data_IF_137559009171
#
_entry.id   IF_137559009171
#
_cell.length_a   1.000
_cell.length_b   1.000
_cell.length_c   1.000
_cell.angle_alpha   90.00
_cell.angle_beta   90.00
_cell.angle_gamma   90.00
#
_symmetry.space_group_name_H-M   'P 1'
#
loop_
_entity.id
_entity.type
_entity.pdbx_description
1 polymer ?
#
# COMPACT_ATOMS: atom_id res chain seq x y z
N UNK A 1 -25.77 -58.27 56.48
CA UNK A 1 -26.53 -56.90 56.39
C UNK A 1 -25.32 -55.78 56.09
N UNK A 2 -25.61 -55.22 54.69
CA UNK A 2 -24.30 -54.53 54.21
C UNK A 2 -25.00 -52.76 54.51
N UNK A 3 -24.16 -52.20 54.91
CA UNK A 3 -23.99 -51.15 55.87
C UNK A 3 -23.33 -50.36 54.47
N UNK A 4 -24.10 -49.32 53.50
CA UNK A 4 -23.66 -47.85 52.80
C UNK A 4 -23.32 -46.80 53.99
N UNK A 5 -22.06 -46.50 53.69
CA UNK A 5 -21.73 -44.98 54.32
C UNK A 5 -21.57 -44.12 53.15
N UNK A 6 -22.43 -43.73 53.18
CA UNK A 6 -22.36 -42.09 51.95
C UNK A 6 -21.68 -40.94 52.98
N UNK A 7 -20.39 -40.71 52.79
CA UNK A 7 -20.01 -39.35 52.71
C UNK A 7 -19.74 -38.40 52.00
N UNK A 8 -20.30 -37.03 51.97
CA UNK A 8 -21.03 -36.37 50.90
C UNK A 8 -19.51 -35.74 50.01
N UNK A 9 -18.70 -35.28 50.81
CA UNK A 9 -17.61 -34.89 49.74
C UNK A 9 -16.35 -34.49 50.49
N UNK A 10 -15.04 -34.55 49.99
CA UNK A 10 -14.08 -33.89 50.19
C UNK A 10 -13.80 -32.81 49.11
N UNK A 11 -13.05 -31.83 49.43
CA UNK A 11 -13.00 -30.50 48.50
C UNK A 11 -11.70 -30.31 48.46
N UNK A 12 -11.03 -30.45 47.18
CA UNK A 12 -9.68 -30.51 47.20
C UNK A 12 -9.36 -28.96 46.52
N UNK A 13 -8.21 -28.11 47.17
CA UNK A 13 -8.13 -26.67 46.70
C UNK A 13 -7.53 -26.69 45.59
N UNK A 14 -7.71 -25.23 44.80
CA UNK A 14 -7.42 -24.82 43.59
C UNK A 14 -5.99 -24.62 43.52
N UNK A 15 -4.79 -24.66 45.05
CA UNK A 15 -3.71 -24.76 45.10
C UNK A 15 -3.19 -25.74 44.29
N UNK A 16 -3.73 -26.53 43.96
CA UNK A 16 -3.00 -28.05 42.83
C UNK A 16 -3.16 -27.72 41.74
N UNK A 17 -3.46 -26.17 41.11
CA UNK A 17 -3.78 -26.26 39.75
C UNK A 17 -2.16 -26.87 38.86
N UNK A 18 -2.58 -27.28 38.29
CA UNK A 18 -1.73 -27.66 36.61
C UNK A 18 -0.32 -28.80 37.39
N UNK A 19 -0.55 -28.74 38.45
CA UNK A 19 0.45 -29.79 39.08
C UNK A 19 0.07 -31.30 38.66
N UNK A 20 1.31 -32.38 38.68
CA UNK A 20 1.19 -33.48 38.23
C UNK A 20 -0.36 -34.47 38.97
N UNK A 21 -1.31 -34.06 39.07
CA UNK A 21 -2.42 -34.82 39.52
C UNK A 21 -2.41 -34.28 41.26
N UNK A 22 -3.51 -34.39 41.85
CA UNK A 22 -3.87 -34.47 43.24
C UNK A 22 -4.63 -35.83 43.34
N UNK A 23 -3.66 -36.65 44.25
CA UNK A 23 -4.00 -37.54 44.68
C UNK A 23 -4.71 -37.76 45.77
N UNK A 24 -6.27 -38.25 45.69
CA UNK A 24 -7.20 -38.58 46.75
C UNK A 24 -7.14 -39.99 47.53
N UNK A 25 -7.02 -40.11 48.39
CA UNK A 25 -6.81 -41.49 48.96
C UNK A 25 -7.77 -41.58 50.43
N UNK A 26 -8.50 -42.67 49.93
CA UNK A 26 -9.63 -42.94 51.43
C UNK A 26 -9.49 -44.20 51.40
N UNK A 27 -9.44 -44.23 52.98
CA UNK A 27 -8.90 -45.34 53.71
C UNK A 27 -10.11 -45.80 54.72
N UNK A 28 -10.62 -47.33 54.24
CA UNK A 28 -11.77 -47.68 55.81
C UNK A 28 -11.52 -48.78 56.52
N UNK A 29 -11.47 -48.29 57.68
CA UNK A 29 -11.30 -49.39 58.55
C UNK A 29 -12.53 -50.28 59.09
N UNK A 30 -12.04 -51.56 59.45
CA UNK A 30 -13.98 -52.37 59.85
C UNK A 30 -12.79 -52.26 61.42
N UNK A 31 -14.25 -52.85 62.38
CA UNK A 31 -13.99 -52.93 63.51
C UNK A 31 -12.89 -54.21 63.64
N UNK A 32 -12.39 -54.80 63.03
CA UNK A 32 -11.60 -55.97 63.52
C UNK A 32 -10.16 -55.43 63.01
N UNK A 33 -10.06 -54.02 62.34
CA UNK A 33 -8.91 -53.86 62.05
C UNK A 33 -8.20 -53.91 60.67
N UNK A 34 -9.04 -55.01 59.74
CA UNK A 34 -9.09 -54.45 58.45
C UNK A 34 -9.13 -53.47 57.11
N UNK A 35 -8.35 -53.07 56.52
CA UNK A 35 -8.29 -52.07 55.87
C UNK A 35 -8.63 -52.26 54.33
N UNK A 36 -8.89 -51.26 53.85
CA UNK A 36 -9.69 -50.94 51.97
C UNK A 36 -9.10 -49.69 51.73
N UNK A 37 -8.35 -49.57 51.18
CA UNK A 37 -7.95 -48.10 50.06
C UNK A 37 -7.85 -48.00 48.89
N UNK A 38 -8.79 -47.00 48.24
CA UNK A 38 -8.76 -46.67 47.22
C UNK A 38 -8.07 -44.88 46.93
N UNK A 39 -7.77 -45.30 46.21
CA UNK A 39 -6.79 -44.25 45.42
C UNK A 39 -6.89 -43.48 44.12
N UNK A 40 -7.67 -41.95 43.85
CA UNK A 40 -7.81 -41.57 42.54
C UNK A 40 -7.15 -40.09 42.44
N UNK A 41 -6.51 -40.17 41.53
CA UNK A 41 -6.03 -38.91 40.78
C UNK A 41 -6.98 -37.84 40.12
N UNK A 42 -6.95 -36.90 40.48
CA UNK A 42 -7.17 -35.39 40.06
C UNK A 42 -6.63 -34.47 39.24
N UNK A 43 -7.14 -34.10 38.39
CA UNK A 43 -5.79 -32.65 37.57
C UNK A 43 -7.16 -31.85 37.85
N UNK A 44 -6.32 -30.71 38.71
CA UNK A 44 -7.19 -29.38 38.70
C UNK A 44 -6.34 -28.27 37.53
N UNK A 45 -7.24 -27.66 36.63
CA UNK A 45 -6.51 -26.37 36.09
C UNK A 45 -7.78 -25.29 36.21
N UNK A 46 -7.01 -23.98 36.79
CA UNK A 46 -7.77 -22.51 36.66
C UNK A 46 -7.38 -21.49 36.03
N UNK A 47 -6.07 -22.43 34.94
CA UNK A 47 -5.15 -21.28 34.32
C UNK A 47 -6.14 -21.25 33.24
N UNK A 48 -6.03 -20.00 32.57
CA UNK A 48 -6.41 -19.45 31.09
C UNK A 48 -5.40 -20.11 30.46
N UNK A 49 -5.92 -20.29 28.96
CA UNK A 49 -4.97 -20.11 28.15
C UNK A 49 -4.24 -19.02 27.86
N UNK A 50 -2.67 -18.59 27.73
CA UNK A 50 -2.41 -17.63 27.42
C UNK A 50 -2.33 -17.15 25.39
N UNK A 51 -2.22 -16.91 25.00
CA UNK A 51 -2.55 -16.22 23.57
C UNK A 51 -1.87 -15.01 23.53
N UNK A 52 -0.54 -15.19 21.81
CA UNK A 52 -0.21 -14.50 21.55
C UNK A 52 0.15 -13.84 20.43
N UNK A 53 0.48 -13.24 19.48
CA UNK A 53 0.17 -13.10 17.98
C UNK A 53 1.53 -12.36 17.90
N UNK A 54 2.58 -12.98 16.96
CA UNK A 54 3.67 -11.98 16.69
C UNK A 54 3.71 -12.00 14.94
N UNK A 55 4.54 -11.20 14.40
CA UNK A 55 4.65 -11.04 13.26
C UNK A 55 6.11 -11.23 12.64
N UNK A 56 6.75 -11.56 11.64
CA UNK A 56 8.07 -11.63 11.62
C UNK A 56 8.89 -10.55 10.15
N UNK A 57 7.66 -9.91 9.68
CA UNK A 57 7.77 -8.65 9.09
C UNK A 57 7.15 -7.21 9.51
N UNK A 58 7.74 -6.69 10.25
CA UNK A 58 7.04 -5.42 10.80
C UNK A 58 7.28 -3.98 10.25
N UNK A 59 8.79 -4.04 8.82
CA UNK A 59 8.93 -3.03 8.46
C UNK A 59 7.77 -2.54 7.45
N UNK A 60 7.08 -1.04 8.10
CA UNK A 60 5.79 -0.53 7.05
C UNK A 60 5.81 0.52 6.61
N UNK A 61 5.47 1.23 6.35
CA UNK A 61 4.93 2.88 6.09
C UNK A 61 3.58 2.46 6.86
N UNK A 62 3.46 2.78 8.65
CA UNK A 62 1.87 3.31 8.98
C UNK A 62 1.45 1.30 9.17
N UNK A 63 0.65 1.54 8.34
CA UNK A 63 -0.19 -0.30 8.60
C UNK A 63 0.09 -1.01 7.17
N UNK A 64 0.75 -0.12 5.75
CA UNK A 64 1.37 -0.93 4.76
C UNK A 64 2.51 -1.22 4.89
N UNK A 65 2.48 -2.33 4.37
CA UNK A 65 3.46 -3.40 3.76
C UNK A 65 3.44 -4.16 2.53
N UNK A 66 4.81 -3.71 2.22
CA UNK A 66 5.15 -4.16 0.22
C UNK A 66 5.38 -5.80 0.30
N UNK A 67 5.46 -6.12 1.22
CA UNK A 67 6.23 -7.29 1.69
C UNK A 67 5.09 -8.72 2.16
N UNK A 68 5.15 -10.02 1.85
CA UNK A 68 4.30 -10.82 2.90
C UNK A 68 4.39 -10.56 4.47
N UNK A 69 3.76 -11.10 5.03
CA UNK A 69 3.91 -11.39 6.51
C UNK A 69 3.20 -12.41 6.83
N UNK A 70 3.88 -12.83 7.91
CA UNK A 70 3.31 -14.76 8.33
C UNK A 70 3.47 -14.11 9.81
N UNK A 71 2.06 -14.60 10.65
CA UNK A 71 2.13 -14.64 11.71
C UNK A 71 2.15 -15.79 12.38
N UNK A 72 2.65 -15.34 13.43
CA UNK A 72 3.08 -16.65 14.61
C UNK A 72 1.58 -16.52 15.85
N UNK A 73 1.28 -17.36 15.95
CA UNK A 73 -0.10 -17.75 17.16
C UNK A 73 0.88 -18.98 17.99
N UNK A 74 0.52 -18.39 19.08
CA UNK A 74 1.42 -19.08 20.03
C UNK A 74 0.75 -19.16 21.38
N UNK A 75 0.05 -20.39 21.61
CA UNK A 75 -0.93 -21.12 22.85
C UNK A 75 -0.03 -21.25 23.72
N UNK A 76 0.17 -20.98 25.33
CA UNK A 76 0.56 -21.36 26.56
C UNK A 76 -0.05 -21.63 26.94
N UNK A 77 -0.36 -23.67 27.08
CA UNK A 77 -1.76 -24.25 27.70
C UNK A 77 -1.23 -25.45 27.94
N UNK A 78 -1.66 -25.90 29.30
CA UNK A 78 -1.22 -26.85 29.76
C UNK A 78 -2.24 -28.27 29.09
N UNK A 79 -3.58 -28.44 29.41
CA UNK A 79 -4.74 -29.03 29.09
C UNK A 79 -5.26 -28.25 27.41
N UNK A 80 -4.61 -28.24 26.51
CA UNK A 80 -5.00 -27.30 25.13
C UNK A 80 -6.38 -28.14 24.67
N UNK A 81 -7.41 -27.49 24.06
CA UNK A 81 -8.16 -27.95 23.30
C UNK A 81 -8.54 -27.51 21.80
N UNK A 82 -7.68 -28.20 20.60
CA UNK A 82 -7.09 -27.77 19.39
C UNK A 82 -9.21 -27.56 18.62
N UNK A 83 -9.76 -28.45 19.38
CA UNK A 83 -11.50 -28.07 18.79
C UNK A 83 -12.25 -27.38 19.31
N UNK A 84 -11.85 -26.70 20.56
CA UNK A 84 -12.32 -25.23 21.34
C UNK A 84 -11.14 -23.96 21.16
N UNK A 85 -10.50 -24.12 20.49
CA UNK A 85 -9.44 -22.62 19.66
C UNK A 85 -9.64 -22.40 18.40
N UNK A 86 -10.02 -21.29 18.35
CA UNK A 86 -10.42 -21.17 16.49
C UNK A 86 -9.50 -19.42 16.66
N UNK A 87 -9.27 -19.42 15.73
CA UNK A 87 -8.43 -18.77 14.48
C UNK A 87 -9.33 -17.88 13.52
N UNK A 88 -9.88 -16.82 13.37
CA UNK A 88 -10.08 -15.64 12.32
C UNK A 88 -9.43 -15.01 11.27
N UNK A 89 -9.62 -15.44 10.43
CA UNK A 89 -8.76 -14.51 9.40
C UNK A 89 -9.95 -13.68 9.23
N UNK A 90 -10.39 -12.28 8.62
CA UNK A 90 -10.12 -10.98 8.13
C UNK A 90 -9.46 -10.65 6.61
N UNK A 91 -10.05 -10.66 6.13
CA UNK A 91 -9.84 -9.97 4.34
C UNK A 91 -10.59 -9.50 3.79
N UNK A 92 -10.22 -7.99 3.13
CA UNK A 92 -10.99 -7.12 2.83
C UNK A 92 -12.96 -7.31 3.49
N UNK A 93 -12.93 -7.29 4.90
CA UNK A 93 -14.24 -7.38 5.56
C UNK A 93 -14.70 -8.69 5.74
N UNK A 94 -13.97 -9.75 5.06
CA UNK A 94 -14.86 -10.99 4.82
C UNK A 94 -13.75 -12.23 5.96
N UNK A 95 -14.57 -12.30 7.16
CA UNK A 95 -14.35 -13.08 8.19
C UNK A 95 -14.70 -14.72 7.88
N UNK A 96 -13.32 -15.47 8.15
CA UNK A 96 -13.09 -16.63 7.67
C UNK A 96 -12.24 -17.32 8.79
N UNK A 97 -13.50 -18.73 9.27
CA UNK A 97 -12.28 -19.41 10.63
C UNK A 97 -11.37 -20.27 9.67
N UNK A 98 -9.89 -20.35 10.46
CA UNK A 98 -8.83 -21.52 9.81
C UNK A 98 -9.13 -22.50 10.53
N UNK A 99 -8.81 -23.38 9.76
CA UNK A 99 -8.81 -24.48 10.24
C UNK A 99 -6.73 -24.48 11.58
N UNK A 100 -7.48 -25.63 12.73
CA UNK A 100 -6.33 -24.84 14.17
C UNK A 100 -5.82 -26.32 13.49
N UNK A 101 -4.26 -26.21 13.33
CA UNK A 101 -3.39 -26.64 12.78
C UNK A 101 -2.14 -26.35 13.94
N UNK A 102 -2.52 -26.47 14.99
CA UNK A 102 -1.57 -25.68 16.20
C UNK A 102 -0.60 -27.20 16.54
N UNK A 103 0.64 -26.76 16.56
CA UNK A 103 1.86 -27.93 16.73
C UNK A 103 2.51 -27.33 18.23
N UNK A 104 2.62 -28.49 19.19
CA UNK A 104 3.19 -28.43 20.39
C UNK A 104 4.89 -28.40 20.09
N UNK A 105 5.64 -27.80 21.20
CA UNK A 105 6.83 -27.76 20.88
C UNK A 105 7.19 -29.26 21.49
N UNK A 106 5.86 -30.19 22.71
CA UNK A 106 6.88 -31.54 23.20
C UNK A 106 7.21 -31.04 24.59
N UNK A 107 7.82 -29.99 25.10
CA UNK A 107 8.14 -29.14 26.12
C UNK A 107 7.48 -29.15 27.19
N UNK A 108 7.73 -29.69 28.64
CA UNK A 108 6.93 -29.42 29.24
C UNK A 108 7.69 -27.64 30.13
N UNK A 109 7.04 -27.09 29.98
CA UNK A 109 7.95 -25.54 30.86
C UNK A 109 6.64 -25.43 32.21
N UNK A 110 7.74 -24.16 33.09
CA UNK A 110 7.21 -24.27 34.36
C UNK A 110 7.14 -22.62 34.14
N UNK A 111 6.10 -21.91 35.13
CA UNK A 111 6.29 -20.83 35.41
C UNK A 111 6.42 -20.49 36.29
N UNK A 112 7.05 -19.10 37.14
CA UNK A 112 7.36 -18.96 38.26
C UNK A 112 6.43 -19.53 39.54
N UNK A 113 5.54 -19.34 39.41
CA UNK A 113 4.52 -19.81 40.43
C UNK A 113 4.07 -21.39 40.51
N UNK A 114 5.21 -21.83 39.62
CA UNK A 114 5.22 -23.93 39.42
C UNK A 114 3.75 -24.32 38.50
N UNK A 115 2.85 -23.53 38.30
CA UNK A 115 2.23 -24.30 37.25
C UNK A 115 2.83 -24.70 35.91
N UNK A 116 2.69 -24.98 35.14
CA UNK A 116 2.89 -26.15 33.83
C UNK A 116 2.34 -26.00 32.51
N UNK A 117 2.71 -25.94 31.32
CA UNK A 117 2.41 -25.72 30.14
C UNK A 117 2.93 -26.15 28.57
N UNK A 118 2.55 -26.49 27.70
CA UNK A 118 3.13 -26.50 26.58
C UNK A 118 2.97 -25.08 25.75
N UNK A 119 4.15 -25.38 24.55
CA UNK A 119 3.73 -24.59 23.86
C UNK A 119 2.94 -24.42 22.37
N UNK A 120 2.01 -24.10 21.75
CA UNK A 120 1.43 -24.50 21.13
C UNK A 120 1.39 -23.50 19.92
N UNK A 121 2.00 -23.47 18.79
CA UNK A 121 1.90 -22.80 17.54
C UNK A 121 1.43 -22.91 16.58
N UNK A 122 0.76 -21.90 15.56
CA UNK A 122 0.40 -21.94 14.17
C UNK A 122 0.81 -20.60 13.16
N UNK A 123 1.19 -20.66 12.67
CA UNK A 123 1.52 -19.70 11.35
C UNK A 123 0.14 -19.72 10.22
N UNK A 124 0.26 -18.07 10.20
CA UNK A 124 -0.76 -18.20 9.28
C UNK A 124 -0.14 -16.96 7.88
N UNK A 125 0.02 -17.06 6.78
CA UNK A 125 0.64 -16.57 5.81
C UNK A 125 0.20 -15.84 5.08
N UNK A 126 0.32 -14.11 5.04
CA UNK A 126 -0.32 -13.22 3.78
C UNK A 126 0.61 -12.95 2.76
N UNK A 127 0.35 -13.39 1.71
CA UNK A 127 0.96 -13.51 0.46
C UNK A 127 0.33 -12.43 -0.57
N UNK A 128 -0.79 -12.13 -0.50
CA UNK A 128 -1.76 -11.61 -1.51
C UNK A 128 -2.12 -10.28 -1.08
N UNK A 129 -2.36 -9.27 -2.15
CA UNK A 129 -2.59 -7.74 -1.43
C UNK A 129 -4.20 -7.88 -0.78
N UNK A 130 -4.47 -7.46 0.31
CA UNK A 130 -5.71 -6.81 0.75
C UNK A 130 -5.51 -6.31 2.11
N UNK A 131 -6.69 -5.77 2.81
CA UNK A 131 -6.37 -5.44 4.46
C UNK A 131 -6.93 -6.83 5.23
N UNK A 132 -6.29 -6.98 6.20
CA UNK A 132 -5.79 -7.76 6.32
C UNK A 132 -6.55 -7.66 8.84
N UNK A 133 -6.90 -8.84 9.42
CA UNK A 133 -6.79 -8.72 10.62
C UNK A 133 -7.04 -10.37 10.99
N UNK A 134 -6.35 -10.26 12.13
CA UNK A 134 -6.39 -12.05 12.75
C UNK A 134 -7.17 -12.12 14.33
N UNK A 135 -7.54 -12.75 14.96
CA UNK A 135 -8.09 -12.87 15.62
C UNK A 135 -8.22 -14.31 16.64
N UNK A 136 -7.17 -14.73 17.53
CA UNK A 136 -7.16 -15.71 18.13
C UNK A 136 -7.80 -16.06 19.57
N UNK A 137 -8.46 -17.41 19.64
CA UNK A 137 -9.50 -17.45 20.93
C UNK A 137 -9.24 -19.09 21.39
N UNK A 138 -8.98 -19.81 22.95
CA UNK A 138 -8.79 -21.08 23.07
C UNK A 138 -9.76 -21.20 24.57
N UNK A 139 -10.33 -22.30 24.65
CA UNK A 139 -10.95 -22.81 25.64
C UNK A 139 -10.50 -23.68 26.14
N UNK A 140 -9.63 -24.24 27.32
CA UNK A 140 -8.69 -25.40 27.60
C UNK A 140 -10.12 -26.57 28.01
N UNK A 141 -9.60 -27.80 27.95
CA UNK A 141 -10.14 -28.78 28.60
C UNK A 141 -10.69 -28.82 29.86
N UNK A 142 -10.87 -28.01 30.74
CA UNK A 142 -10.73 -27.75 32.04
C UNK A 142 -12.29 -26.22 31.92
N UNK A 143 -12.49 -26.32 30.87
CA UNK A 143 -13.50 -25.13 30.57
C UNK A 143 -13.09 -23.77 30.89
N UNK A 144 -11.60 -23.50 30.96
CA UNK A 144 -11.00 -21.92 31.57
C UNK A 144 -11.27 -21.58 29.94
N UNK A 145 -11.37 -19.70 29.74
CA UNK A 145 -11.55 -19.21 28.57
C UNK A 145 -10.53 -18.09 28.72
N UNK A 146 -10.06 -18.15 27.63
CA UNK A 146 -9.35 -16.83 26.65
C UNK A 146 -10.10 -15.73 26.19
N UNK A 147 -10.05 -14.80 26.73
CA UNK A 147 -10.50 -13.43 25.93
C UNK A 147 -10.11 -13.62 23.94
N UNK A 148 -11.00 -13.31 23.51
CA UNK A 148 -10.19 -13.45 22.24
C UNK A 148 -9.64 -12.13 21.89
N UNK A 149 -8.01 -12.92 21.32
CA UNK A 149 -7.05 -11.88 21.08
C UNK A 149 -6.52 -11.22 19.82
N UNK A 150 -7.09 -9.88 19.78
CA UNK A 150 -6.44 -9.56 18.07
C UNK A 150 -5.07 -9.15 18.35
N UNK A 151 -4.00 -8.37 17.31
CA UNK A 151 -2.65 -8.34 17.30
C UNK A 151 -2.53 -6.49 18.17
N UNK A 152 -2.41 -6.45 19.30
CA UNK A 152 -2.16 -5.40 19.42
C UNK A 152 -0.48 -5.03 19.88
N UNK A 153 -0.24 -4.73 18.41
CA UNK A 153 0.70 -4.11 18.09
C UNK A 153 0.76 -2.46 18.29
N UNK A 154 1.96 -1.97 18.09
CA UNK A 154 1.90 -0.38 17.63
C UNK A 154 1.06 0.49 17.05
N UNK A 155 0.40 -0.93 16.20
CA UNK A 155 -0.43 -0.28 14.54
C UNK A 155 -1.61 -1.15 14.91
N UNK A 156 -2.91 -0.44 14.37
CA UNK A 156 -4.42 -0.37 14.50
C UNK A 156 -5.03 -2.37 14.51
N UNK A 157 -5.84 -2.75 14.98
CA UNK A 157 -5.90 -4.12 14.60
C UNK A 157 -6.59 -4.60 13.53
N UNK A 158 -5.52 -4.11 12.27
CA UNK A 158 -6.00 -4.83 10.49
C UNK A 158 -4.52 -3.62 10.18
N UNK A 159 -4.05 -4.30 8.88
CA UNK A 159 -2.96 -4.28 8.26
C UNK A 159 -2.94 -4.67 6.84
N UNK A 160 -2.64 -3.64 6.14
CA UNK A 160 -2.82 -3.77 4.56
C UNK A 160 -1.43 -4.92 3.39
N UNK A 161 -1.59 -5.64 3.05
CA UNK A 161 -0.68 -6.33 1.95
C UNK A 161 -0.75 -5.44 0.85
N UNK A 162 0.36 -4.67 0.05
CA UNK A 162 0.28 -4.21 -0.94
C UNK A 162 1.19 -4.34 -1.84
N UNK A 163 1.81 -4.84 -2.84
CA UNK A 163 2.69 -4.89 -3.18
C UNK A 163 2.60 -4.68 -4.98
N UNK A 164 1.45 -3.64 -5.28
CA UNK A 164 1.04 -3.64 -6.44
C UNK A 164 1.73 -2.24 -6.62
N UNK A 165 2.13 -1.79 -7.75
CA UNK A 165 2.83 -0.71 -8.36
C UNK A 165 1.75 0.90 -8.60
N UNK A 166 1.95 1.89 -8.19
CA UNK A 166 1.09 2.24 -8.91
C UNK A 166 1.13 2.44 -10.59
N UNK A 167 0.14 2.51 -11.49
CA UNK A 167 0.36 2.95 -12.96
C UNK A 167 -0.09 4.28 -13.21
N UNK A 168 1.04 5.01 -13.83
CA UNK A 168 0.39 6.49 -14.35
C UNK A 168 0.69 6.52 -15.83
N UNK A 169 -0.08 7.10 -16.86
CA UNK A 169 -0.24 7.63 -17.72
C UNK A 169 -0.19 9.38 -18.29
N UNK A 170 0.26 9.83 -19.17
CA UNK A 170 0.23 11.06 -19.36
C UNK A 170 -0.48 10.95 -21.20
N UNK A 171 -1.45 12.14 -20.96
CA UNK A 171 -2.48 12.01 -22.31
C UNK A 171 -2.14 13.69 -22.96
N UNK A 172 -2.09 14.20 -23.72
CA UNK A 172 -2.57 15.34 -23.62
C UNK A 172 -3.48 15.68 -25.22
N UNK A 173 -4.29 16.91 -24.93
CA UNK A 173 -5.51 17.27 -25.57
C UNK A 173 -5.16 17.80 -26.97
N UNK A 174 -3.91 18.64 -27.36
CA UNK A 174 -3.57 19.36 -28.26
C UNK A 174 -2.52 18.95 -28.64
N UNK A 175 -2.30 18.13 -29.85
CA UNK A 175 -1.43 17.25 -30.32
C UNK A 175 -1.22 17.69 -31.94
N UNK A 176 -1.36 18.82 -32.31
CA UNK A 176 -1.51 20.18 -33.62
C UNK A 176 0.10 20.43 -33.13
N UNK A 177 1.09 19.77 -33.84
CA UNK A 177 2.80 20.43 -33.97
C UNK A 177 3.11 20.67 -34.95
N UNK A 178 3.64 21.59 -35.23
CA UNK A 178 5.01 21.60 -36.49
C UNK A 178 6.30 21.29 -36.37
N UNK A 179 7.07 20.83 -36.54
CA UNK A 179 8.51 20.19 -36.33
C UNK A 179 8.13 19.78 -35.11
N UNK A 180 7.55 18.58 -35.00
CA UNK A 180 7.75 17.63 -33.49
C UNK A 180 7.45 18.30 -32.21
N UNK A 181 7.93 19.44 -32.00
CA UNK A 181 7.93 20.42 -30.77
C UNK A 181 7.43 21.56 -30.80
N UNK A 182 7.00 21.78 -31.64
CA UNK A 182 6.48 23.26 -31.42
C UNK A 182 4.97 23.62 -31.37
N UNK A 183 4.04 24.06 -30.56
CA UNK A 183 2.37 24.18 -30.77
C UNK A 183 2.02 25.62 -30.71
N UNK A 184 1.13 25.86 -31.52
CA UNK A 184 0.33 27.57 -31.61
C UNK A 184 -0.35 27.36 -30.96
N UNK A 185 -0.89 26.65 -30.18
CA UNK A 185 -2.10 26.86 -29.05
C UNK A 185 -1.77 26.36 -27.55
N UNK A 186 -2.72 26.68 -27.02
CA UNK A 186 -2.15 26.34 -25.19
C UNK A 186 -2.55 24.81 -25.24
N UNK A 187 -2.15 24.28 -24.73
CA UNK A 187 -2.01 22.77 -24.15
C UNK A 187 -2.36 21.79 -23.17
N UNK A 188 -2.77 20.83 -22.63
CA UNK A 188 -3.46 20.55 -21.51
C UNK A 188 -2.97 19.27 -21.51
N UNK A 189 -2.00 18.48 -20.24
CA UNK A 189 -1.60 17.45 -20.00
C UNK A 189 -2.82 16.82 -19.23
N UNK A 190 -3.53 15.56 -18.83
CA UNK A 190 -3.97 14.89 -18.30
C UNK A 190 -3.33 13.88 -17.80
N UNK A 191 -2.72 13.78 -16.35
CA UNK A 191 -1.95 12.38 -16.06
C UNK A 191 -3.12 11.88 -14.77
N UNK A 192 -3.02 10.41 -15.65
CA UNK A 192 -4.00 9.27 -15.03
C UNK A 192 -3.13 8.47 -14.23
N UNK A 193 -3.50 8.15 -12.57
CA UNK A 193 -3.16 6.82 -11.81
C UNK A 193 -3.64 6.36 -11.52
N UNK A 194 -3.55 4.94 -11.72
CA UNK A 194 -4.48 3.88 -11.15
C UNK A 194 -3.55 3.28 -9.95
N UNK A 195 -3.93 3.21 -8.94
CA UNK A 195 -3.80 2.80 -7.24
C UNK A 195 -4.37 2.90 -6.66
N UNK A 196 -4.73 2.09 -5.48
CA UNK A 196 -5.78 1.70 -4.71
C UNK A 196 -5.09 2.49 -3.15
N UNK A 197 -3.62 2.66 -2.94
CA UNK A 197 -3.51 2.59 -1.65
C UNK A 197 -2.61 3.91 -2.09
N UNK A 198 -3.13 5.19 -2.89
CA UNK A 198 -2.36 6.07 -3.19
C UNK A 198 -2.35 6.95 -2.44
N UNK A 199 -0.64 7.02 -2.45
CA UNK A 199 -0.32 8.83 -1.95
C UNK A 199 -0.04 9.43 -3.16
N UNK A 200 0.03 11.00 -3.03
CA UNK A 200 0.16 12.30 -3.41
C UNK A 200 1.53 11.84 -4.46
N UNK A 201 1.93 11.88 -5.93
CA UNK A 201 2.96 11.75 -6.66
C UNK A 201 3.39 13.00 -7.07
N UNK A 202 5.00 12.51 -7.00
CA UNK A 202 5.76 14.07 -7.16
C UNK A 202 5.54 14.52 -9.15
N UNK A 203 4.78 15.36 -9.26
CA UNK A 203 4.49 16.36 -10.92
C UNK A 203 5.53 17.24 -11.13
N UNK A 204 6.95 16.88 -11.65
CA UNK A 204 7.67 17.70 -11.83
C UNK A 204 7.76 18.79 -13.41
N UNK A 205 6.82 19.80 -13.23
CA UNK A 205 6.40 20.95 -14.77
C UNK A 205 6.85 22.33 -14.02
N UNK A 206 6.90 23.13 -15.10
CA UNK A 206 6.86 24.18 -15.05
C UNK A 206 5.50 24.94 -15.62
N UNK A 207 4.34 24.04 -15.99
CA UNK A 207 3.35 24.48 -16.10
C UNK A 207 2.21 24.66 -15.13
N UNK A 208 0.69 24.83 -15.50
CA UNK A 208 0.26 25.13 -14.16
C UNK A 208 -0.35 24.02 -13.75
N UNK A 209 -0.59 23.62 -12.49
CA UNK A 209 -1.17 21.97 -12.12
C UNK A 209 -2.71 22.54 -11.65
N UNK A 210 -3.31 21.80 -11.89
CA UNK A 210 -4.64 21.53 -11.01
C UNK A 210 -3.76 20.86 -9.65
N UNK A 211 -5.19 20.34 -8.47
CA UNK A 211 -4.99 19.55 -7.43
C UNK A 211 -5.50 18.37 -8.41
N UNK A 212 -5.01 16.63 -7.01
CA UNK A 212 -5.08 15.80 -7.51
C UNK A 212 -6.54 15.16 -7.11
N UNK A 213 -7.49 14.85 -8.36
CA UNK A 213 -9.11 14.36 -8.08
C UNK A 213 -9.06 12.56 -7.92
N UNK A 214 -9.57 12.33 -7.07
CA UNK A 214 -9.67 10.83 -7.04
C UNK A 214 -11.21 10.10 -6.67
N UNK A 215 -11.34 8.89 -7.67
CA UNK A 215 -12.62 8.33 -8.05
C UNK A 215 -12.31 7.29 -7.27
N UNK A 216 -12.16 6.03 -6.66
CA UNK A 216 -11.97 4.64 -6.63
C UNK A 216 -10.48 4.56 -6.81
N UNK A 217 -9.91 3.83 -7.35
CA UNK A 217 -8.68 3.80 -7.47
C UNK A 217 -8.23 4.61 -8.79
N UNK A 218 -8.74 5.45 -9.42
CA UNK A 218 -7.98 6.31 -10.23
C UNK A 218 -8.08 7.85 -9.84
N UNK A 219 -6.59 8.31 -10.12
CA UNK A 219 -6.21 9.50 -9.29
C UNK A 219 -6.21 10.35 -10.96
N UNK A 220 -7.05 11.77 -10.95
CA UNK A 220 -6.38 12.36 -11.86
C UNK A 220 -5.85 13.70 -11.58
N UNK A 221 -5.12 14.20 -12.43
CA UNK A 221 -4.40 15.83 -11.95
C UNK A 221 -3.91 16.46 -13.52
N UNK A 222 -4.53 17.47 -13.51
CA UNK A 222 -4.62 18.33 -15.25
C UNK A 222 -3.12 19.26 -15.36
N UNK A 223 -2.01 19.52 -15.93
CA UNK A 223 -1.68 20.61 -15.99
C UNK A 223 -2.08 21.54 -17.55
N UNK A 224 -1.84 22.87 -17.00
CA UNK A 224 -2.16 23.83 -18.60
C UNK A 224 -1.03 23.78 -18.66
N UNK A 225 -0.31 24.60 -20.04
CA UNK A 225 0.39 25.14 -20.68
C UNK A 225 0.27 26.16 -21.86
N UNK A 226 0.12 27.53 -20.99
CA UNK A 226 -0.82 28.49 -21.80
C UNK A 226 0.14 29.72 -21.95
N UNK A 227 1.66 29.82 -22.39
CA UNK A 227 2.44 30.62 -21.61
C UNK A 227 3.75 30.11 -22.90
N UNK A 228 4.45 31.18 -23.66
CA UNK A 228 5.33 31.16 -25.07
C UNK A 228 6.12 30.66 -24.27
N UNK A 229 6.63 29.69 -24.06
CA UNK A 229 7.77 28.94 -23.70
C UNK A 229 7.81 27.60 -23.74
N UNK A 230 9.39 26.92 -23.89
CA UNK A 230 9.62 25.64 -23.33
C UNK A 230 8.90 24.57 -22.32
N UNK A 231 8.65 23.85 -22.15
CA UNK A 231 7.79 23.23 -21.05
C UNK A 231 8.17 21.29 -20.95
N UNK A 232 8.73 21.44 -19.47
CA UNK A 232 8.61 19.89 -19.30
C UNK A 232 7.66 19.14 -18.70
N UNK A 233 7.49 18.17 -18.67
CA UNK A 233 6.41 17.35 -17.61
C UNK A 233 6.81 15.52 -17.43
N UNK A 234 6.99 15.62 -16.05
CA UNK A 234 7.41 13.67 -15.68
C UNK A 234 6.89 13.50 -14.18
N UNK A 235 6.51 12.37 -13.66
CA UNK A 235 5.77 12.11 -12.75
C UNK A 235 6.65 10.93 -12.42
N UNK A 236 7.08 11.40 -11.15
CA UNK A 236 7.67 9.90 -10.14
C UNK A 236 7.14 10.08 -8.83
N UNK A 237 7.07 9.02 -7.90
CA UNK A 237 6.94 8.46 -6.20
C UNK A 237 6.51 7.20 -6.16
N UNK A 238 6.15 7.01 -5.05
CA UNK A 238 5.42 5.42 -4.64
C UNK A 238 4.32 5.57 -3.90
N UNK A 239 3.31 4.49 -3.76
CA UNK A 239 2.18 4.66 -3.04
C UNK A 239 2.72 4.13 -1.64
N UNK A 240 1.50 4.05 -0.43
CA UNK A 240 1.49 4.17 0.95
C UNK A 240 2.22 3.30 1.54
N UNK A 241 2.07 1.83 0.73
CA UNK A 241 3.48 0.78 0.74
C UNK A 241 4.60 0.96 0.44
N UNK A 242 5.02 2.14 -0.28
CA UNK A 242 6.19 2.07 -0.95
C UNK A 242 6.33 1.84 -1.96
N UNK A 243 5.68 1.04 -3.03
CA UNK A 243 5.83 0.52 -4.23
C UNK A 243 6.17 2.01 -5.10
N UNK A 244 6.99 1.61 -5.63
CA UNK A 244 7.78 2.76 -6.73
C UNK A 244 6.71 2.73 -8.35
N UNK A 245 6.33 3.89 -8.20
CA UNK A 245 6.17 4.30 -9.71
C UNK A 245 6.94 4.46 -10.65
N UNK A 246 6.86 3.54 -11.51
CA UNK A 246 7.87 3.67 -12.74
C UNK A 246 7.77 4.88 -13.69
N UNK A 247 8.82 6.00 -13.56
CA UNK A 247 8.53 7.13 -14.29
C UNK A 247 8.41 7.30 -15.07
N UNK A 248 7.43 8.28 -15.45
CA UNK A 248 7.12 8.86 -16.60
C UNK A 248 7.34 10.09 -16.80
N UNK A 249 7.75 10.11 -17.99
CA UNK A 249 8.27 11.93 -18.57
C UNK A 249 7.87 12.02 -19.87
N UNK A 250 7.40 13.15 -20.43
CA UNK A 250 7.18 13.62 -21.62
C UNK A 250 8.26 14.17 -22.35
N UNK A 251 8.46 13.89 -23.90
CA UNK A 251 9.07 14.95 -24.63
C UNK A 251 9.30 16.38 -24.36
N UNK A 252 10.21 16.93 -24.13
CA UNK A 252 9.91 18.52 -23.99
C UNK A 252 9.10 19.19 -24.74
N UNK A 253 8.86 20.15 -24.70
CA UNK A 253 7.80 20.91 -26.10
C UNK A 253 7.62 22.08 -25.49
N UNK A 254 7.35 22.73 -26.84
CA UNK A 254 7.49 24.65 -26.56
C UNK A 254 5.93 24.67 -27.32
N UNK A 255 5.28 25.88 -26.42
CA UNK A 255 3.62 26.58 -26.70
C UNK A 255 4.70 28.32 -27.72
N UNK A 256 4.20 28.26 -28.10
CA UNK A 256 4.75 29.65 -29.02
C UNK A 256 3.14 30.22 -30.05
N UNK A 257 2.25 31.32 -29.34
CA UNK A 257 1.07 31.50 -29.69
C UNK A 257 1.62 33.36 -30.58
N UNK A 258 2.70 33.55 -30.45
CA UNK A 258 3.18 34.80 -31.13
C UNK A 258 3.35 34.58 -32.16
N UNK A 259 2.90 35.66 -33.22
CA UNK A 259 3.40 35.76 -34.55
C UNK A 259 4.90 36.27 -34.67
N UNK A 260 5.44 35.87 -35.69
CA UNK A 260 6.83 36.67 -36.21
C UNK A 260 6.35 38.06 -37.00
N UNK A 261 7.08 39.04 -36.59
CA UNK A 261 7.34 39.93 -37.33
C UNK A 261 8.15 40.41 -37.88
N UNK A 262 7.50 41.65 -38.59
CA UNK A 262 8.59 42.13 -40.19
C UNK A 262 8.84 43.84 -39.61
N UNK A 263 9.97 44.03 -39.22
CA UNK A 263 9.96 45.38 -38.99
C UNK A 263 11.27 45.64 -39.74
N UNK A 264 11.20 46.89 -39.94
CA UNK A 264 12.13 47.75 -40.91
C UNK A 264 12.56 47.39 -42.03
N UNK A 265 11.62 47.52 -43.16
CA UNK A 265 11.27 47.31 -44.34
C UNK A 265 12.12 48.36 -45.06
N UNK A 266 13.43 48.46 -45.75
CA UNK A 266 13.94 49.54 -46.19
C UNK A 266 13.96 48.83 -48.01
N UNK A 267 13.67 49.94 -48.70
CA UNK A 267 14.04 51.56 -48.51
C UNK A 267 12.59 51.49 -47.97
N UNK A 268 11.91 52.41 -47.02
CA UNK A 268 10.92 52.67 -46.50
C UNK A 268 9.48 53.89 -46.65
N UNK A 269 10.60 54.32 -47.89
CA UNK A 269 9.55 55.03 -49.03
C UNK A 269 9.10 54.57 -49.96
N UNK A 270 8.50 54.92 -51.27
CA UNK A 270 7.48 54.61 -52.34
C UNK A 270 8.26 55.67 -53.36
N UNK A 271 9.62 55.94 -53.30
CA UNK A 271 9.83 57.14 -54.00
C UNK A 271 10.55 56.19 -55.57
N UNK A 272 10.20 56.86 -56.62
CA UNK A 272 10.61 56.08 -57.98
C UNK A 272 12.12 55.85 -58.19
N UNK A 273 12.78 54.63 -58.52
CA UNK A 273 14.03 54.18 -58.50
C UNK A 273 14.30 53.88 -60.06
N UNK A 274 15.21 53.99 -60.20
CA UNK A 274 15.75 54.09 -61.95
C UNK A 274 16.56 53.03 -62.00
N UNK A 275 17.03 52.24 -60.71
CA UNK A 275 17.74 51.04 -61.04
C UNK A 275 16.71 49.90 -59.91
N UNK A 276 17.67 48.30 -59.96
CA UNK A 276 17.87 47.49 -59.07
C UNK A 276 17.58 48.12 -57.85
N UNK A 277 16.69 47.86 -56.69
CA UNK A 277 16.47 48.09 -55.29
C UNK A 277 16.99 46.64 -54.23
N UNK A 278 17.16 47.43 -53.69
CA UNK A 278 17.81 46.48 -52.64
C UNK A 278 16.71 46.56 -51.19
N UNK A 279 16.12 45.53 -50.98
CA UNK A 279 14.79 45.65 -50.00
C UNK A 279 15.73 44.93 -48.80
N UNK A 280 15.51 45.48 -47.71
CA UNK A 280 16.24 44.87 -46.14
C UNK A 280 14.45 44.49 -45.71
N UNK A 281 14.65 43.82 -44.40
CA UNK A 281 13.71 43.76 -43.26
C UNK A 281 14.58 42.93 -42.15
N UNK A 282 13.58 42.91 -41.43
CA UNK A 282 14.20 42.73 -39.88
C UNK A 282 12.91 41.81 -39.52
N UNK A 283 13.55 40.25 -39.07
CA UNK A 283 12.52 39.70 -38.51
C UNK A 283 12.72 39.30 -37.32
N UNK A 284 11.42 39.60 -36.33
CA UNK A 284 11.40 39.56 -34.65
C UNK A 284 10.66 37.97 -34.31
N UNK A 285 11.29 37.05 -34.12
CA UNK A 285 10.46 36.03 -33.26
C UNK A 285 11.10 35.46 -32.64
N UNK A 286 11.02 34.77 -31.21
CA UNK A 286 11.63 33.94 -30.31
C UNK A 286 12.07 32.44 -31.21
N UNK A 287 11.09 32.12 -31.47
CA UNK A 287 11.30 30.34 -32.56
C UNK A 287 11.14 30.19 -33.60
N UNK A 288 11.69 31.57 -34.41
CA UNK A 288 11.47 31.91 -35.71
C UNK A 288 12.30 30.60 -36.35
N UNK A 289 11.52 29.98 -37.65
CA UNK A 289 12.09 29.23 -38.58
C UNK A 289 12.25 29.78 -39.42
N UNK A 290 14.18 29.71 -39.65
CA UNK A 290 14.81 29.90 -40.24
C UNK A 290 14.93 29.36 -41.69
N UNK A 291 14.08 28.19 -41.98
CA UNK A 291 14.04 27.51 -43.52
C UNK A 291 12.64 27.96 -43.81
N UNK A 292 12.06 28.39 -43.16
CA UNK A 292 10.62 28.80 -43.95
C UNK A 292 10.48 30.29 -44.71
N UNK A 293 11.25 30.66 -44.53
CA UNK A 293 11.27 32.17 -45.13
C UNK A 293 11.00 32.19 -46.95
N UNK A 294 10.10 32.93 -47.02
CA UNK A 294 9.64 33.27 -48.68
C UNK A 294 8.92 34.47 -48.90
N UNK A 295 10.21 35.24 -49.46
CA UNK A 295 9.66 36.60 -50.36
C UNK A 295 9.16 36.18 -51.43
N UNK A 296 7.61 36.88 -51.43
CA UNK A 296 6.96 36.56 -52.54
C UNK A 296 6.87 37.90 -53.21
N UNK A 297 7.36 38.66 -54.36
CA UNK A 297 6.79 39.81 -55.05
C UNK A 297 5.52 39.47 -55.76
N UNK A 298 4.36 41.20 -55.50
CA UNK A 298 3.36 41.12 -56.41
C UNK A 298 3.83 42.09 -57.28
N UNK A 299 3.91 41.89 -58.79
CA UNK A 299 3.36 43.71 -59.85
C UNK A 299 2.38 43.67 -60.44
N UNK A 300 1.77 44.24 -60.29
CA UNK A 300 0.78 44.27 -61.03
C UNK A 300 -0.27 43.04 -61.31
N UNK A 301 -0.81 42.26 -60.37
CA UNK A 301 -1.00 41.02 -60.14
C UNK A 301 -0.49 39.96 -60.39
N UNK A 302 1.06 40.10 -61.00
CA UNK A 302 1.69 38.85 -61.49
C UNK A 302 2.82 39.14 -60.43
N UNK A 303 2.56 37.60 -59.42
CA UNK A 303 3.38 36.72 -58.31
C UNK A 303 5.00 36.10 -58.95
N UNK A 304 6.03 37.00 -58.15
CA UNK A 304 7.49 36.37 -58.49
C UNK A 304 7.81 35.97 -57.56
N UNK A 305 8.92 34.57 -57.55
CA UNK A 305 9.64 34.73 -56.57
C UNK A 305 11.07 35.78 -56.65
N UNK A 306 11.50 36.08 -55.32
CA UNK A 306 12.95 37.14 -55.42
C UNK A 306 13.54 36.51 -54.81
N UNK A 307 15.03 36.49 -55.73
CA UNK A 307 16.18 36.40 -55.17
C UNK A 307 16.59 36.68 -54.23
N UNK A 308 16.93 35.62 -52.78
CA UNK A 308 16.88 36.56 -51.54
C UNK A 308 18.83 36.55 -52.03
N UNK A 309 19.23 37.29 -50.87
CA UNK A 309 20.66 37.33 -49.95
C UNK A 309 19.80 37.65 -48.51
N UNK A 310 19.74 36.25 -48.04
CA UNK A 310 19.44 36.61 -46.37
C UNK A 310 20.59 37.18 -45.50
N UNK A 311 20.35 38.30 -45.09
CA UNK A 311 21.33 38.54 -44.01
C UNK A 311 20.57 38.09 -42.47
N UNK A 312 20.67 37.27 -42.04
CA UNK A 312 20.44 37.06 -40.36
C UNK A 312 21.42 37.63 -39.86
N UNK A 313 21.19 38.19 -38.80
CA UNK A 313 21.65 38.59 -37.33
C UNK A 313 21.51 38.26 -35.86
#
# INVERSE_FOLDING_TARGET
MKYEYKKDHVRIDASANNKNGVEAKFTMVDNTGHKSTVRKKFNIDVSKPEIAISYDNNQSEGKYFKKNRTATITIKERNFDSNKTYVYLTKNGVKTRLRSNFVSDGVLHSREDGSQYYIYQMNVVFDQDGEYSLTAASTDLAGNKNLPVTYVGTHTDSFVIDKTKPVAKISFDNNSVKNEKYYKADRVATIRVTEKNFKELNVSTNGKKSGWSSHGNEHVMTVTFNEDKEYHLSIAGQDLAGNVLEKQSAKPFIVDKTKPKIDQVTPSDSSANTGAVTCGYTLTDKYLDKGSDQLVGEMKGRKFKVNEKQKVE
#
